data_IF_062683061202
#
_entry.id   IF_062683061202
#
_cell.length_a   1.000
_cell.length_b   1.000
_cell.length_c   1.000
_cell.angle_alpha   90.00
_cell.angle_beta   90.00
_cell.angle_gamma   90.00
#
_symmetry.space_group_name_H-M   'P 1'
#
loop_
_entity.id
_entity.type
_entity.pdbx_description
1 polymer ?
#
# COMPACT_ATOMS: atom_id res chain seq x y z
N UNK A 1 23.23 11.92 16.44
CA UNK A 1 23.67 10.96 15.45
C UNK A 1 22.90 9.83 15.00
N UNK A 2 23.34 8.99 16.34
CA UNK A 2 22.87 7.77 16.05
C UNK A 2 21.35 7.84 15.39
N UNK A 3 20.21 8.97 16.03
CA UNK A 3 19.05 9.29 15.74
C UNK A 3 18.45 9.80 14.40
N UNK A 4 19.46 10.60 13.84
CA UNK A 4 19.72 11.03 12.92
C UNK A 4 19.80 9.91 11.46
N UNK A 5 20.98 8.83 11.61
CA UNK A 5 21.11 8.07 10.55
C UNK A 5 19.60 6.87 10.86
N UNK A 6 18.93 6.34 11.87
CA UNK A 6 17.66 6.05 12.01
C UNK A 6 16.65 6.42 11.29
N UNK A 7 16.44 7.98 11.02
CA UNK A 7 15.12 8.58 10.41
C UNK A 7 15.88 9.02 9.10
N UNK A 8 17.01 8.86 8.92
CA UNK A 8 17.62 8.48 7.27
C UNK A 8 17.34 7.47 6.85
N UNK A 9 16.78 6.27 7.00
CA UNK A 9 16.93 4.93 6.70
C UNK A 9 15.43 5.02 6.30
N UNK A 10 14.42 5.85 6.40
CA UNK A 10 12.95 5.56 6.56
C UNK A 10 12.15 6.64 5.49
N UNK A 11 11.40 6.48 4.66
CA UNK A 11 10.49 7.79 4.02
C UNK A 11 9.11 7.40 4.17
N UNK A 12 8.31 8.24 4.53
CA UNK A 12 7.08 8.05 4.93
C UNK A 12 5.99 9.04 3.63
N UNK A 13 5.42 8.36 2.96
CA UNK A 13 4.42 8.80 1.59
C UNK A 13 3.24 8.36 2.06
N UNK A 14 2.41 9.36 1.56
CA UNK A 14 1.05 9.04 2.13
C UNK A 14 0.23 10.07 0.85
N UNK A 15 -1.07 8.94 0.65
CA UNK A 15 -2.17 9.90 -0.28
C UNK A 15 -3.42 9.44 0.26
N UNK A 16 -4.66 10.70 0.03
CA UNK A 16 -5.52 10.79 0.42
C UNK A 16 -6.71 11.07 -0.28
N UNK A 17 -8.17 10.52 -0.12
CA UNK A 17 -9.29 10.79 -1.44
C UNK A 17 -10.40 10.56 0.03
N UNK A 18 -11.30 11.63 -0.30
CA UNK A 18 -12.58 11.51 0.33
C UNK A 18 -13.86 10.70 -0.43
N UNK A 19 -14.30 9.91 -0.05
CA UNK A 19 -15.32 9.17 -0.71
C UNK A 19 -17.03 9.00 -0.47
N UNK A 20 -17.75 8.93 -1.22
CA UNK A 20 -19.40 9.47 -0.71
C UNK A 20 -19.86 8.04 -0.13
N UNK A 21 -18.99 7.07 0.87
CA UNK A 21 -19.77 5.94 1.29
C UNK A 21 -19.52 6.38 2.97
N UNK A 22 -19.99 5.81 3.31
CA UNK A 22 -20.18 5.25 5.23
C UNK A 22 -18.32 4.99 5.52
N UNK A 23 -17.44 4.76 6.72
CA UNK A 23 -16.58 4.53 7.03
C UNK A 23 -17.04 2.66 7.10
N UNK A 24 -17.75 2.28 8.01
CA UNK A 24 -17.94 1.06 7.96
C UNK A 24 -18.30 0.31 6.36
N UNK A 25 -18.40 0.90 5.24
CA UNK A 25 -18.74 0.52 4.06
C UNK A 25 -17.73 0.67 3.13
N UNK A 26 -16.94 1.68 3.39
CA UNK A 26 -15.70 1.91 2.46
C UNK A 26 -14.50 1.12 3.31
N UNK A 27 -14.71 0.50 4.46
CA UNK A 27 -13.21 -0.28 4.99
C UNK A 27 -14.25 -1.56 4.28
N UNK A 28 -15.21 -1.94 4.65
CA UNK A 28 -15.28 -3.49 4.67
C UNK A 28 -15.87 -3.85 2.94
N UNK A 29 -15.23 -2.87 1.87
CA UNK A 29 -15.47 -2.61 0.72
C UNK A 29 -14.17 -2.87 -0.08
N UNK A 30 -12.86 -2.37 1.00
CA UNK A 30 -11.82 -2.06 0.78
C UNK A 30 -10.68 -3.53 1.21
N UNK A 31 -11.12 -3.93 2.28
CA UNK A 31 -10.19 -5.21 2.78
C UNK A 31 -10.40 -6.28 1.66
N UNK A 32 -11.91 -6.81 1.39
CA UNK A 32 -11.15 -7.89 0.77
C UNK A 32 -11.46 -7.84 -0.59
N UNK A 33 -10.93 -6.55 -1.23
CA UNK A 33 -11.40 -6.40 -2.64
C UNK A 33 -10.20 -6.76 -2.85
N UNK A 34 -10.43 -7.65 -4.22
CA UNK A 34 -8.91 -8.37 -5.19
C UNK A 34 -8.07 -7.19 -5.82
N UNK A 35 -7.14 -7.39 -5.32
CA UNK A 35 -5.75 -6.46 -5.16
C UNK A 35 -5.33 -6.18 -6.59
N UNK A 36 -5.69 -6.83 -7.63
CA UNK A 36 -5.43 -7.33 -8.90
C UNK A 36 -6.43 -6.77 -9.92
N UNK A 37 -8.07 -6.31 -9.42
CA UNK A 37 -8.64 -5.55 -9.62
C UNK A 37 -8.47 -4.07 -9.36
N UNK A 38 -8.35 -3.48 -8.24
CA UNK A 38 -8.39 -2.21 -7.32
C UNK A 38 -6.95 -1.77 -7.75
N UNK A 39 -5.28 -2.23 -8.29
CA UNK A 39 -4.35 -2.07 -8.69
C UNK A 39 -3.70 -2.89 -10.20
N UNK A 40 -4.84 -2.09 -11.34
CA UNK A 40 -4.94 -3.07 -12.25
C UNK A 40 -3.96 -2.12 -13.55
N UNK A 41 -3.55 -1.15 -13.36
CA UNK A 41 -2.77 -0.32 -14.63
C UNK A 41 -1.73 0.05 -14.19
N UNK A 42 -0.59 0.04 -15.16
CA UNK A 42 0.65 0.92 -15.34
C UNK A 42 0.75 2.21 -14.96
N UNK A 43 1.44 2.47 -13.84
CA UNK A 43 1.71 4.35 -13.47
C UNK A 43 3.17 4.05 -14.23
N UNK A 44 3.66 4.73 -14.89
CA UNK A 44 4.88 5.01 -15.36
C UNK A 44 5.89 3.64 -15.16
N UNK A 45 6.87 3.95 -14.47
CA UNK A 45 7.69 2.21 -14.34
C UNK A 45 7.02 1.42 -13.25
N UNK A 46 5.79 1.85 -12.42
CA UNK A 46 5.22 1.16 -11.38
C UNK A 46 4.12 0.12 -12.26
N UNK A 47 3.98 -1.45 -12.12
CA UNK A 47 3.49 -2.70 -13.25
C UNK A 47 2.04 -2.79 -11.73
N UNK A 48 1.24 -2.87 -12.49
CA UNK A 48 0.23 -3.50 -11.91
C UNK A 48 0.18 -4.95 -11.33
N UNK A 49 -0.56 -5.46 -10.49
CA UNK A 49 -0.67 -6.28 -9.63
C UNK A 49 -1.05 -7.44 -10.19
N UNK A 50 -0.88 -8.44 -11.00
CA UNK A 50 -0.71 -9.53 -11.90
C UNK A 50 -1.83 -10.97 -10.88
N UNK A 51 -1.32 -11.21 -9.51
CA UNK A 51 -2.13 -11.95 -9.30
C UNK A 51 -1.97 -11.67 -7.49
N UNK A 52 -2.83 -12.46 -6.44
CA UNK A 52 -2.29 -13.03 -5.46
C UNK A 52 -2.23 -14.61 -5.22
N UNK A 53 -1.43 -15.01 -4.33
CA UNK A 53 -1.17 -16.37 -3.83
C UNK A 53 -1.09 -16.77 -2.67
N UNK A 54 -1.49 -17.72 -2.08
CA UNK A 54 -1.22 -18.27 -0.96
C UNK A 54 -1.40 -17.80 0.31
N UNK A 55 -2.39 -16.95 0.05
CA UNK A 55 -3.46 -15.98 1.18
C UNK A 55 -3.81 -17.42 2.27
N UNK A 56 -3.26 -17.22 3.35
CA UNK A 56 -4.00 -17.51 4.32
C UNK A 56 -5.22 -16.60 5.01
N UNK A 57 -6.12 -17.44 5.53
CA UNK A 57 -7.05 -16.77 5.83
C UNK A 57 -8.04 -15.56 4.79
N UNK A 58 -8.79 -15.42 5.62
CA UNK A 58 -9.88 -14.15 4.26
C UNK A 58 -9.35 -12.45 4.67
N UNK A 59 -7.75 -12.43 4.70
CA UNK A 59 -7.64 -10.89 5.34
C UNK A 59 -8.37 -10.24 6.34
N UNK A 60 -8.53 -10.75 7.79
CA UNK A 60 -9.12 -9.95 8.51
C UNK A 60 -8.64 -10.01 9.87
N UNK A 61 -7.28 -10.97 10.00
CA UNK A 61 -6.57 -11.10 11.41
C UNK A 61 -4.84 -10.70 10.79
N UNK A 62 -4.28 -10.28 11.99
CA UNK A 62 -3.17 -10.48 12.50
C UNK A 62 -2.19 -11.41 12.33
N UNK A 63 -1.56 -11.69 11.43
CA UNK A 63 -0.43 -12.20 10.80
C UNK A 63 -0.75 -13.53 9.70
N UNK A 64 -1.65 -12.92 9.29
CA UNK A 64 -2.40 -13.78 7.76
C UNK A 64 -1.32 -13.37 7.40
N UNK A 65 -0.59 -13.88 5.66
CA UNK A 65 0.28 -13.57 4.91
C UNK A 65 -0.50 -14.31 3.58
N UNK A 66 0.04 -13.13 2.43
CA UNK A 66 -0.09 -13.22 1.24
C UNK A 66 1.08 -13.30 0.31
N UNK A 67 1.07 -13.80 -0.71
CA UNK A 67 2.16 -13.57 -1.87
C UNK A 67 1.91 -12.82 -3.16
N UNK A 68 2.00 -11.55 -3.59
CA UNK A 68 1.89 -10.45 -4.46
C UNK A 68 2.73 -10.75 -5.61
N UNK A 69 1.77 -10.92 -6.98
CA UNK A 69 2.98 -10.82 -8.21
C UNK A 69 2.48 -9.81 -8.66
N UNK A 70 3.82 -9.37 -9.39
CA UNK A 70 3.62 -8.06 -10.11
C UNK A 70 3.39 -8.24 -11.69
N UNK A 71 2.87 -7.27 -12.51
CA UNK A 71 3.42 -7.87 -13.94
C UNK A 71 4.93 -7.39 -14.55
N UNK A 72 5.63 -8.21 -15.34
CA UNK A 72 6.95 -8.18 -15.26
C UNK A 72 7.93 -8.60 -14.65
N UNK A 73 7.38 -9.60 -13.74
CA UNK A 73 7.92 -10.24 -12.88
C UNK A 73 8.43 -10.30 -11.48
N UNK A 74 7.86 -9.25 -10.53
CA UNK A 74 8.38 -8.45 -9.32
C UNK A 74 7.29 -9.34 -8.23
N UNK A 75 7.64 -9.82 -7.20
CA UNK A 75 6.91 -10.48 -6.17
C UNK A 75 7.25 -9.75 -5.10
N UNK A 76 6.16 -9.93 -3.87
CA UNK A 76 6.22 -9.46 -2.34
C UNK A 76 5.68 -10.31 -1.60
N UNK A 77 6.28 -10.46 -0.68
CA UNK A 77 5.55 -11.36 0.83
C UNK A 77 4.71 -9.96 1.02
N UNK A 78 3.22 -10.56 1.26
CA UNK A 78 2.77 -9.43 2.24
C UNK A 78 2.08 -9.55 3.87
N UNK A 79 2.09 -9.23 4.90
CA UNK A 79 1.59 -9.77 6.12
C UNK A 79 0.49 -8.52 6.59
N UNK A 80 -0.44 -9.19 7.50
CA UNK A 80 -1.46 -8.66 7.69
C UNK A 80 -0.97 -7.61 9.40
N UNK A 81 -0.71 -6.71 9.54
CA UNK A 81 0.09 -6.18 10.80
C UNK A 81 -0.69 -5.49 11.70
N UNK A 82 -1.73 -4.97 11.71
CA UNK A 82 -2.75 -4.56 12.53
C UNK A 82 -4.08 -4.65 11.39
N UNK A 83 -4.87 -4.92 12.66
CA UNK A 83 -6.66 -5.05 11.79
C UNK A 83 -7.20 -4.46 13.66
N UNK A 84 -7.83 -2.98 12.98
CA UNK A 84 -8.61 -2.01 13.43
C UNK A 84 -10.17 -1.88 12.88
N UNK A 85 -10.86 -2.96 12.98
CA UNK A 85 -12.59 -2.47 12.09
C UNK A 85 -13.54 -1.28 12.60
N UNK A 86 -13.60 -0.52 11.91
CA UNK A 86 -14.09 0.09 10.46
C UNK A 86 -12.57 0.98 9.93
N UNK A 87 -11.65 1.39 11.23
CA UNK A 87 -10.80 2.18 11.25
C UNK A 87 -9.67 2.08 10.41
N UNK A 88 -9.18 1.09 10.86
CA UNK A 88 -7.73 1.12 9.85
C UNK A 88 -7.28 -0.38 10.09
N UNK A 89 -6.43 -1.10 9.04
CA UNK A 89 -5.28 -2.15 9.01
C UNK A 89 -4.03 -1.73 8.17
N UNK A 90 -3.35 -2.58 8.55
CA UNK A 90 -1.51 -2.18 8.50
C UNK A 90 -1.24 -3.25 8.02
N UNK A 91 -0.19 -3.30 6.90
CA UNK A 91 0.41 -4.76 6.96
C UNK A 91 2.30 -4.33 6.66
N UNK A 92 2.88 -5.09 6.01
CA UNK A 92 4.42 -4.74 6.04
C UNK A 92 4.53 -5.77 4.42
N UNK A 93 5.38 -5.21 3.37
CA UNK A 93 5.91 -5.70 2.48
C UNK A 93 7.40 -6.35 2.78
N UNK A 94 7.54 -7.49 2.22
CA UNK A 94 9.32 -7.80 2.74
C UNK A 94 9.37 -9.50 1.06
N UNK A 95 10.91 -9.24 1.10
CA UNK A 95 10.86 -10.49 0.47
C UNK A 95 10.66 -9.66 -1.11
N UNK A 96 10.83 -8.57 -1.05
CA UNK A 96 10.58 -7.83 -2.27
C UNK A 96 11.70 -8.52 -3.99
N UNK A 97 11.27 -8.84 -4.96
CA UNK A 97 11.69 -8.83 -6.13
C UNK A 97 11.10 -8.18 -7.34
N UNK A 98 12.60 -8.20 -8.01
CA UNK A 98 12.08 -7.01 -9.65
C UNK A 98 12.98 -5.87 -9.40
N UNK A 99 12.47 -4.69 -9.97
CA UNK A 99 13.04 -3.30 -10.07
C UNK A 99 13.28 -2.87 -8.89
N UNK A 100 12.16 -2.91 -8.16
CA UNK A 100 11.27 -2.10 -6.44
C UNK A 100 12.88 -2.46 -5.79
N UNK A 101 13.19 -4.13 -6.01
CA UNK A 101 14.15 -4.53 -5.07
C UNK A 101 15.43 -3.50 -5.07
N UNK A 102 15.72 -3.11 -6.08
CA UNK A 102 17.22 -2.66 -5.92
C UNK A 102 16.90 -1.09 -4.75
N UNK A 103 16.00 -0.93 -4.74
CA UNK A 103 15.78 0.89 -4.34
C UNK A 103 15.39 0.34 -2.40
N UNK A 104 14.50 -0.20 -2.35
CA UNK A 104 13.77 -0.78 -1.33
C UNK A 104 13.47 -2.17 -0.54
N UNK A 105 14.36 -2.26 0.49
CA UNK A 105 14.20 -3.62 1.38
C UNK A 105 12.66 -4.12 2.31
N UNK A 106 11.91 -3.02 2.14
CA UNK A 106 10.53 -3.29 2.51
C UNK A 106 9.71 -2.22 2.80
N UNK A 107 8.57 -2.50 2.92
CA UNK A 107 7.42 -1.54 3.28
C UNK A 107 6.65 -1.61 4.60
N UNK A 108 6.60 -0.82 5.45
CA UNK A 108 5.25 -0.86 6.04
C UNK A 108 3.73 0.07 5.66
N UNK A 109 3.03 -0.83 5.55
CA UNK A 109 1.67 -0.13 4.15
C UNK A 109 0.49 0.41 5.88
N UNK A 110 -0.53 1.20 5.59
CA UNK A 110 -1.18 1.22 6.14
C UNK A 110 -2.79 1.87 5.49
N UNK A 111 -3.56 1.59 6.25
CA UNK A 111 -5.01 1.95 5.46
C UNK A 111 -5.69 2.98 6.07
N UNK A 112 -6.10 4.06 6.61
CA UNK A 112 -7.22 4.46 7.24
C UNK A 112 -8.06 5.57 6.83
N UNK A 113 -9.23 4.89 7.40
CA UNK A 113 -10.75 4.91 7.26
C UNK A 113 -11.12 6.05 8.44
N UNK A 114 -11.18 7.69 8.04
CA UNK A 114 -11.84 8.71 9.06
C UNK A 114 -12.68 9.21 8.09
N UNK A 115 -13.97 9.76 8.89
CA UNK A 115 -15.29 10.50 8.97
C UNK A 115 -15.01 11.81 8.06
N UNK A 116 -15.43 12.30 7.12
CA UNK A 116 -15.07 13.50 6.48
C UNK A 116 -16.98 13.65 5.78
N UNK A 117 -17.74 14.61 6.53
CA UNK A 117 -18.68 14.96 6.60
C UNK A 117 -19.59 13.70 6.18
N UNK A 118 -20.61 13.55 5.27
CA UNK A 118 -21.16 11.94 4.94
C UNK A 118 -20.40 10.75 4.67
N UNK A 119 -19.39 11.35 4.53
CA UNK A 119 -18.51 10.00 3.69
C UNK A 119 -17.21 10.23 4.33
N UNK A 120 -15.85 9.57 3.86
CA UNK A 120 -14.74 8.77 4.50
C UNK A 120 -13.93 9.07 4.12
N UNK A 121 -12.92 9.57 4.52
CA UNK A 121 -11.19 10.32 4.06
C UNK A 121 -10.72 8.75 4.40
N UNK A 122 -10.02 8.13 3.05
CA UNK A 122 -9.45 6.96 2.86
C UNK A 122 -7.85 7.87 2.76
N UNK A 123 -6.61 7.20 3.72
CA UNK A 123 -5.17 7.54 3.82
C UNK A 123 -4.79 6.42 3.44
N UNK A 124 -3.96 6.07 2.48
CA UNK A 124 -2.86 5.21 2.12
C UNK A 124 -1.41 5.72 2.43
N UNK A 125 -1.01 4.95 3.33
CA UNK A 125 0.55 5.86 3.83
C UNK A 125 1.72 4.25 3.82
N UNK A 126 2.65 4.22 3.16
CA UNK A 126 3.45 3.70 2.74
C UNK A 126 5.16 4.49 3.49
N UNK A 127 5.26 3.24 4.60
CA UNK A 127 7.00 4.30 5.39
C UNK A 127 7.99 3.01 3.95
N UNK A 128 9.00 3.48 3.47
CA UNK A 128 10.02 3.07 2.48
C UNK A 128 10.92 2.72 3.43
N UNK A 129 11.53 1.94 3.10
CA UNK A 129 12.92 1.17 3.88
C UNK A 129 13.96 1.41 2.59
N UNK A 130 15.21 1.94 2.53
CA UNK A 130 15.87 1.80 1.78
C UNK A 130 16.68 0.59 1.65
N UNK A 131 16.86 -0.06 0.78
CA UNK A 131 17.67 -1.16 0.73
C UNK A 131 19.43 -1.02 1.16
N UNK A 132 19.76 0.02 0.63
CA UNK A 132 21.48 0.84 1.31
C UNK A 132 21.09 2.01 1.46
N UNK A 133 22.51 2.63 1.30
CA UNK A 133 22.79 3.98 2.03
C UNK A 133 22.62 4.45 0.39
N UNK A 134 23.53 3.55 -0.66
CA UNK A 134 23.50 4.39 -2.14
C UNK A 134 21.94 4.41 -2.72
N UNK A 135 21.33 4.01 -2.29
CA UNK A 135 19.73 4.21 -2.70
C UNK A 135 18.78 5.48 -2.01
N UNK A 136 19.35 5.24 -0.60
CA UNK A 136 18.49 6.59 -0.05
C UNK A 136 18.30 7.94 -0.68
N UNK A 137 19.07 8.28 -1.78
CA UNK A 137 18.96 9.47 -2.51
C UNK A 137 17.40 9.51 -3.52
N UNK A 138 17.41 8.21 -3.88
CA UNK A 138 16.57 7.78 -5.01
C UNK A 138 15.15 7.93 -4.50
N UNK A 139 15.18 7.94 -3.15
CA UNK A 139 13.93 7.17 -2.44
C UNK A 139 13.04 8.57 -2.95
N UNK A 140 13.37 10.00 -2.41
CA UNK A 140 12.62 11.23 -2.81
C UNK A 140 11.79 10.93 -4.58
N UNK A 141 12.62 10.42 -5.22
CA UNK A 141 11.80 10.47 -6.73
C UNK A 141 10.69 9.23 -6.58
N UNK A 142 11.33 7.95 -5.88
CA UNK A 142 10.18 7.04 -5.94
C UNK A 142 9.28 7.64 -5.15
N UNK A 143 9.22 8.13 -3.87
CA UNK A 143 8.49 8.72 -3.48
C UNK A 143 6.97 9.18 -3.86
N UNK A 144 7.32 10.22 -4.99
CA UNK A 144 6.97 11.08 -5.62
C UNK A 144 6.42 10.02 -6.42
N UNK A 145 6.76 10.22 -7.09
CA UNK A 145 6.17 8.59 -8.33
C UNK A 145 4.95 7.86 -8.24
N UNK A 146 5.09 7.25 -6.54
CA UNK A 146 4.57 6.13 -5.43
C UNK A 146 3.23 7.44 -5.19
N UNK A 147 2.99 8.77 -4.69
CA UNK A 147 2.11 9.63 -4.82
C UNK A 147 1.46 9.24 -5.80
N UNK A 148 1.84 9.67 -7.30
CA UNK A 148 0.90 9.64 -8.28
C UNK A 148 -0.03 8.57 -8.40
N UNK A 149 1.01 7.53 -8.19
CA UNK A 149 0.57 5.85 -8.38
C UNK A 149 -0.60 6.07 -7.42
N UNK A 150 -0.34 6.47 -5.90
CA UNK A 150 -2.02 6.12 -4.83
C UNK A 150 -2.99 7.11 -5.22
N UNK A 151 -2.55 7.84 -6.44
CA UNK A 151 -3.64 8.99 -6.04
C UNK A 151 -4.59 8.18 -7.34
N UNK A 152 -4.09 7.69 -8.38
CA UNK A 152 -4.85 7.09 -9.23
C UNK A 152 -5.58 5.66 -8.53
N UNK A 153 -4.68 4.76 -7.99
CA UNK A 153 -6.04 3.49 -7.07
C UNK A 153 -6.46 4.25 -6.14
N UNK A 154 -6.73 5.63 -5.59
CA UNK A 154 -7.87 5.72 -4.89
C UNK A 154 -8.95 6.10 -5.29
N UNK A 155 -8.61 6.73 -6.46
CA UNK A 155 -9.73 7.01 -7.42
C UNK A 155 -10.36 6.05 -8.29
N UNK A 156 -9.40 4.84 -8.40
CA UNK A 156 -10.59 3.88 -8.90
C UNK A 156 -11.01 2.53 -7.49
N UNK A 157 -10.46 2.69 -6.75
CA UNK A 157 -10.51 2.34 -5.30
C UNK A 157 -12.52 3.30 -5.09
N UNK A 158 -12.42 4.57 -5.30
CA UNK A 158 -13.30 5.35 -4.80
C UNK A 158 -14.62 4.90 -6.12
N UNK A 159 -14.24 4.63 -7.53
CA UNK A 159 -15.13 4.31 -8.59
C UNK A 159 -16.02 3.10 -7.95
N UNK A 160 -15.04 1.69 -7.78
CA UNK A 160 -15.64 0.36 -7.20
C UNK A 160 -16.71 0.87 -5.85
N UNK A 161 -15.91 1.52 -4.66
CA UNK A 161 -17.14 1.60 -3.95
C UNK A 161 -18.14 2.15 -3.86
N UNK A 162 -18.53 3.24 -5.10
CA UNK A 162 -19.58 3.91 -5.52
C UNK A 162 -20.25 2.89 -6.40
N UNK A 163 -19.75 2.37 -7.10
CA UNK A 163 -20.39 1.35 -8.16
C UNK A 163 -20.95 0.47 -7.92
#
# INVERSE_FOLDING_TARGET
MVTIAIMAQALVVEQSRTVPVTVADAFSGTVPMPLNELFCRWYGPIPPIKAVRDQTGIWDAVGQTRTILLQGGGSMAETLTSFNEPHSFGYTLSDITGPMAALISGVNGEWLFQPAGTGTKITWRWTLHRRSAATAPLLPAFGRLWKGYAGRSLEHLSDLLVG
#
